data_IF_265009385071
#
_entry.id   IF_265009385071
#
_cell.length_a   1.000
_cell.length_b   1.000
_cell.length_c   1.000
_cell.angle_alpha   90.00
_cell.angle_beta   90.00
_cell.angle_gamma   90.00
#
_symmetry.space_group_name_H-M   'P 1'
#
loop_
_entity.id
_entity.type
_entity.pdbx_description
1 polymer ?
#
# COMPACT_ATOMS: atom_id res chain seq x y z
N UNK A 1 0.26 24.79 -25.30
CA UNK A 1 -0.71 24.56 -23.96
C UNK A 1 -0.88 23.56 -24.62
N UNK A 2 -0.71 21.80 -24.39
CA UNK A 2 0.13 21.33 -22.35
C UNK A 2 0.78 20.68 -22.40
N UNK A 3 2.13 21.24 -22.06
CA UNK A 3 3.83 20.24 -21.85
C UNK A 3 3.16 19.31 -21.31
N UNK A 4 3.33 18.29 -22.02
CA UNK A 4 3.14 16.71 -21.33
C UNK A 4 4.57 16.05 -20.78
N UNK A 5 4.74 16.42 -19.41
CA UNK A 5 5.92 16.36 -18.39
C UNK A 5 6.54 14.52 -18.59
N UNK A 6 6.77 13.78 -19.60
CA UNK A 6 7.17 13.20 -19.96
C UNK A 6 8.33 12.94 -18.15
N UNK A 7 7.83 12.42 -17.03
CA UNK A 7 8.67 12.31 -15.98
C UNK A 7 9.35 11.12 -16.18
N UNK A 8 10.96 11.17 -16.53
CA UNK A 8 11.76 10.24 -15.98
C UNK A 8 11.38 9.45 -14.65
N UNK A 9 10.77 8.20 -15.08
CA UNK A 9 11.03 7.46 -13.88
C UNK A 9 12.11 6.96 -13.25
N UNK A 10 13.16 7.27 -12.24
CA UNK A 10 14.24 7.30 -12.03
C UNK A 10 13.71 6.05 -11.15
N UNK A 11 14.44 5.11 -11.96
CA UNK A 11 14.73 3.32 -11.33
C UNK A 11 13.46 2.82 -10.38
N UNK A 12 11.99 3.26 -10.33
CA UNK A 12 10.78 3.17 -9.78
C UNK A 12 9.83 1.99 -10.67
N UNK A 13 9.75 0.95 -9.61
CA UNK A 13 8.60 -0.24 -10.47
C UNK A 13 7.18 0.50 -10.03
N UNK A 14 6.60 0.16 -11.25
CA UNK A 14 5.03 0.41 -11.13
C UNK A 14 4.18 0.66 -9.56
N UNK A 15 4.64 -0.54 -9.09
CA UNK A 15 4.01 -0.85 -7.55
C UNK A 15 4.35 -0.01 -6.54
N UNK A 16 5.87 0.46 -6.82
CA UNK A 16 5.95 1.29 -5.72
C UNK A 16 5.39 2.29 -6.27
N UNK A 17 5.50 3.20 -7.69
CA UNK A 17 3.94 4.54 -7.69
C UNK A 17 3.48 4.35 -7.22
N UNK A 18 2.84 3.12 -7.56
CA UNK A 18 1.21 3.05 -6.96
C UNK A 18 1.15 3.55 -4.90
N UNK A 19 2.05 2.75 -4.84
CA UNK A 19 1.57 2.70 -3.01
C UNK A 19 2.64 4.44 -2.65
N UNK A 20 3.22 4.59 -3.42
CA UNK A 20 3.83 6.04 -3.01
C UNK A 20 2.36 6.96 -3.29
N UNK A 21 2.16 7.30 -4.35
CA UNK A 21 0.74 7.58 -4.63
C UNK A 21 -0.54 7.82 -3.62
N UNK A 22 -0.84 6.23 -3.23
CA UNK A 22 -2.04 6.09 -1.98
C UNK A 22 -1.28 6.26 -0.61
N UNK A 23 0.11 6.28 -0.26
CA UNK A 23 0.46 7.12 1.16
C UNK A 23 0.44 8.75 0.75
N UNK A 24 0.47 9.04 -0.26
CA UNK A 24 0.15 10.28 -0.25
C UNK A 24 -1.51 11.16 -0.44
N UNK A 25 -1.99 10.57 -1.13
CA UNK A 25 -3.07 10.66 -1.49
C UNK A 25 -4.57 9.87 -0.87
N UNK A 26 -4.15 9.02 -0.01
CA UNK A 26 -4.41 7.67 0.57
C UNK A 26 -5.71 6.93 -0.41
N UNK A 27 -5.60 6.98 -1.45
CA UNK A 27 -6.16 5.92 -2.51
C UNK A 27 -5.81 6.45 -4.10
N UNK A 28 -6.04 5.58 -5.21
CA UNK A 28 -6.25 5.77 -6.28
C UNK A 28 -7.09 5.54 -6.75
N UNK A 29 -7.55 5.88 -8.20
CA UNK A 29 -8.02 5.60 -9.15
C UNK A 29 -7.27 5.04 -10.46
N UNK A 30 -8.00 4.00 -11.42
CA UNK A 30 -7.53 3.38 -12.62
C UNK A 30 -7.27 5.03 -13.87
N UNK A 31 -8.17 6.28 -13.40
CA UNK A 31 -8.04 7.47 -14.12
C UNK A 31 -6.58 8.18 -13.66
N UNK A 32 -6.24 8.50 -12.22
CA UNK A 32 -5.00 9.00 -12.24
C UNK A 32 -3.68 8.12 -11.90
N UNK A 33 -4.17 6.51 -12.36
CA UNK A 33 -2.74 5.78 -12.40
C UNK A 33 -2.71 6.14 -14.02
N UNK A 34 -3.52 6.53 -15.08
CA UNK A 34 -3.46 6.56 -16.74
C UNK A 34 -2.67 7.48 -16.19
N UNK A 35 -3.26 8.93 -15.97
CA UNK A 35 -3.06 10.46 -16.47
C UNK A 35 -1.44 10.72 -15.87
N UNK A 36 -1.17 10.31 -14.62
CA UNK A 36 -0.10 10.60 -14.11
C UNK A 36 1.23 9.82 -14.09
N UNK A 37 0.78 7.81 -14.24
CA UNK A 37 1.99 7.19 -14.62
C UNK A 37 2.05 6.28 -15.23
N UNK A 38 1.10 6.72 -16.25
CA UNK A 38 1.03 5.78 -17.67
C UNK A 38 0.70 3.96 -17.56
N UNK A 39 0.22 4.20 -16.12
CA UNK A 39 -0.51 2.73 -15.74
C UNK A 39 -1.82 1.94 -15.88
N UNK A 40 -1.62 1.30 -17.11
CA UNK A 40 -2.75 0.82 -18.00
C UNK A 40 -3.95 -0.26 -17.23
N UNK A 41 -3.19 -1.47 -16.31
CA UNK A 41 -3.37 -2.58 -15.80
C UNK A 41 -3.28 -1.75 -14.55
N UNK A 42 -4.11 -0.92 -13.71
CA UNK A 42 -4.29 -0.93 -11.77
C UNK A 42 -4.67 -2.46 -11.77
N UNK A 43 -5.49 -2.70 -11.75
CA UNK A 43 -5.97 -3.46 -10.94
C UNK A 43 -5.23 -4.93 -10.95
N UNK A 44 -4.34 -5.26 -12.03
CA UNK A 44 -3.08 -6.67 -12.34
C UNK A 44 -1.59 -5.48 -11.28
N UNK A 45 -1.62 -4.67 -11.10
CA UNK A 45 -0.20 -4.23 -10.07
C UNK A 45 -0.60 -4.19 -8.93
N UNK A 46 -1.93 -4.06 -8.51
CA UNK A 46 -3.06 -3.92 -7.34
C UNK A 46 -2.79 -5.56 -6.69
N UNK A 47 -3.19 -6.30 -7.35
CA UNK A 47 -3.47 -8.13 -7.24
C UNK A 47 -1.75 -8.11 -6.83
N UNK A 48 -0.67 -7.71 -7.41
CA UNK A 48 0.56 -8.17 -6.97
C UNK A 48 1.07 -7.21 -6.01
N UNK A 49 0.82 -6.56 -5.42
CA UNK A 49 0.34 -6.13 -3.85
C UNK A 49 -0.06 -7.14 -2.79
N UNK A 50 -1.40 -7.01 -3.22
CA UNK A 50 -1.94 -7.84 -1.99
C UNK A 50 -1.59 -9.00 -1.57
N UNK A 51 -0.36 -9.54 -2.26
CA UNK A 51 0.20 -10.42 -1.49
C UNK A 51 1.79 -10.17 -0.71
N UNK A 52 1.60 -8.71 -0.44
CA UNK A 52 2.92 -7.92 0.35
C UNK A 52 2.46 -7.42 1.20
N UNK A 53 3.02 -6.43 1.83
CA UNK A 53 2.76 -5.95 3.38
C UNK A 53 1.88 -4.36 2.51
N UNK A 54 1.64 -4.41 1.51
CA UNK A 54 1.24 -2.94 0.98
C UNK A 54 -0.34 -3.25 0.12
N UNK A 55 -0.99 -4.85 0.64
CA UNK A 55 -2.55 -5.18 0.42
C UNK A 55 -3.09 -3.49 0.19
N UNK A 56 -3.99 -3.84 -1.22
CA UNK A 56 -5.39 -2.50 -0.83
C UNK A 56 -6.96 -3.55 -1.17
N UNK A 57 -7.89 -2.54 -1.06
CA UNK A 57 -9.21 -2.80 -0.80
C UNK A 57 -9.55 -1.83 -2.01
N UNK A 58 -10.21 -2.68 -2.99
CA UNK A 58 -11.78 -1.58 -3.60
C UNK A 58 -12.74 -0.70 -3.01
N UNK A 59 -13.27 0.27 -3.27
CA UNK A 59 -14.04 1.03 -2.46
C UNK A 59 -14.70 1.82 -3.90
N UNK A 60 -16.12 1.73 -4.20
CA UNK A 60 -16.93 1.92 -5.12
C UNK A 60 -17.27 3.57 -4.85
N UNK A 61 -16.71 4.55 -5.38
CA UNK A 61 -16.68 5.63 -5.11
C UNK A 61 -18.45 6.64 -5.92
N UNK A 62 -19.15 5.27 -6.91
CA UNK A 62 -20.38 5.55 -7.45
C UNK A 62 -19.85 5.64 -8.99
N UNK A 63 -21.10 5.79 -9.57
CA UNK A 63 -21.04 6.12 -11.56
C UNK A 63 -19.52 4.94 -11.95
N UNK A 64 -20.03 3.55 -10.96
CA UNK A 64 -19.10 2.31 -11.77
C UNK A 64 -17.65 2.79 -11.74
N UNK A 65 -17.01 3.27 -10.52
CA UNK A 65 -16.14 4.14 -10.83
C UNK A 65 -15.23 3.53 -9.17
N UNK A 66 -14.26 3.10 -8.97
CA UNK A 66 -13.59 2.18 -7.91
C UNK A 66 -12.34 3.29 -7.45
N UNK A 67 -12.22 3.31 -6.16
CA UNK A 67 -10.82 4.20 -5.50
C UNK A 67 -10.43 2.68 -5.06
N UNK A 68 -9.14 2.35 -4.68
CA UNK A 68 -8.35 1.21 -4.58
C UNK A 68 -7.53 2.10 -3.54
N UNK A 69 -7.83 2.06 -2.06
CA UNK A 69 -7.32 2.51 -0.87
C UNK A 69 -6.23 0.93 0.08
N UNK A 70 -5.55 1.42 1.20
CA UNK A 70 -4.69 0.96 2.11
C UNK A 70 -5.91 -0.40 2.68
N UNK A 71 -5.65 -1.62 2.68
CA UNK A 71 -6.38 -2.20 3.03
C UNK A 71 -5.81 -3.16 4.91
N UNK A 72 -5.95 -1.83 5.70
CA UNK A 72 -5.04 -1.86 6.57
C UNK A 72 -4.64 -3.23 7.83
N UNK A 73 -6.53 -4.09 7.57
CA UNK A 73 -6.40 -5.08 8.52
C UNK A 73 -6.03 -6.01 7.45
N UNK A 74 -6.02 -5.92 6.21
CA UNK A 74 -4.87 -7.32 5.34
C UNK A 74 -3.65 -7.18 5.66
N UNK A 75 -3.18 -5.99 5.29
CA UNK A 75 -1.97 -5.57 6.01
C UNK A 75 -1.19 -6.09 7.04
N UNK A 76 -1.91 -5.86 8.42
CA UNK A 76 -2.05 -6.36 9.99
C UNK A 76 -1.87 -7.70 9.56
N UNK A 77 -2.59 -8.58 9.20
CA UNK A 77 -3.00 -10.50 9.53
C UNK A 77 -1.70 -10.90 8.61
N UNK A 78 -0.85 -10.18 7.51
CA UNK A 78 -0.09 -10.12 6.35
C UNK A 78 1.17 -10.54 7.37
N UNK A 79 1.34 -9.05 8.46
CA UNK A 79 2.67 -9.43 9.52
C UNK A 79 2.63 -10.11 10.20
N UNK A 80 1.06 -10.70 10.62
CA UNK A 80 1.28 -11.22 12.30
C UNK A 80 1.28 -13.00 11.82
N UNK A 81 1.21 -12.89 10.33
CA UNK A 81 1.44 -14.30 9.76
C UNK A 81 2.73 -14.47 9.84
N UNK A 82 3.92 -13.33 9.03
CA UNK A 82 4.84 -13.33 8.82
C UNK A 82 5.55 -12.82 10.40
N UNK A 83 5.25 -12.48 11.29
CA UNK A 83 6.02 -13.26 12.72
C UNK A 83 6.25 -14.49 13.23
N UNK A 84 4.90 -14.89 13.31
CA UNK A 84 4.60 -16.34 13.60
C UNK A 84 5.73 -17.52 13.30
N UNK A 85 5.25 -17.18 11.45
CA UNK A 85 6.66 -17.87 10.92
C UNK A 85 8.06 -17.44 11.32
N UNK A 86 8.68 -16.62 11.34
CA UNK A 86 9.82 -16.25 11.96
C UNK A 86 9.96 -16.52 13.18
N UNK A 87 8.89 -16.48 14.05
CA UNK A 87 9.25 -17.37 15.27
C UNK A 87 9.29 -18.66 15.54
N UNK A 88 8.61 -19.32 14.89
CA UNK A 88 8.34 -20.98 14.83
C UNK A 88 9.66 -21.52 14.66
N UNK A 89 10.23 -20.82 12.77
CA UNK A 89 10.99 -21.44 11.90
C UNK A 89 12.25 -20.28 12.02
N UNK A 90 12.72 -19.29 12.16
CA UNK A 90 13.66 -18.38 12.58
C UNK A 90 15.00 -18.97 13.18
N UNK A 91 15.73 -18.90 12.79
CA UNK A 91 17.29 -18.84 13.43
C UNK A 91 17.04 -17.30 14.65
N UNK A 92 17.62 -17.87 15.75
CA UNK A 92 17.50 -16.65 17.14
C UNK A 92 18.23 -15.51 16.47
N UNK A 93 19.36 -15.28 15.04
CA UNK A 93 19.94 -14.45 14.80
C UNK A 93 19.10 -13.47 14.19
N UNK A 94 18.05 -14.03 13.18
CA UNK A 94 17.11 -13.84 12.04
C UNK A 94 16.17 -13.19 12.77
N UNK A 95 15.65 -13.95 14.08
CA UNK A 95 14.56 -13.50 14.49
C UNK A 95 14.58 -11.86 15.48
N UNK A 96 16.04 -11.59 15.88
CA UNK A 96 16.67 -10.54 16.20
C UNK A 96 16.64 -9.42 15.14
N UNK A 97 17.04 -9.75 14.20
CA UNK A 97 17.56 -8.54 13.34
C UNK A 97 15.74 -8.02 12.67
N UNK A 98 14.95 -9.35 12.44
CA UNK A 98 13.78 -8.97 11.89
C UNK A 98 12.40 -8.78 12.21
N UNK A 99 12.47 -9.04 13.50
CA UNK A 99 11.33 -9.01 14.70
C UNK A 99 10.78 -7.34 14.97
N UNK A 100 11.69 -6.70 14.67
CA UNK A 100 11.20 -5.37 15.82
C UNK A 100 11.08 -4.91 14.52
N UNK A 101 11.17 -4.65 13.10
CA UNK A 101 10.97 -4.03 11.80
C UNK A 101 9.14 -4.37 11.85
N UNK A 102 9.08 -5.97 11.69
CA UNK A 102 7.94 -6.03 11.31
C UNK A 102 6.88 -5.90 12.54
N UNK A 103 7.33 -5.82 13.59
CA UNK A 103 6.44 -5.65 14.87
C UNK A 103 5.87 -4.52 14.50
N UNK A 104 6.82 -3.15 14.54
CA UNK A 104 6.31 -2.25 13.73
C UNK A 104 5.46 -1.96 13.29
N UNK A 105 5.40 -2.67 11.74
CA UNK A 105 4.89 -2.69 10.75
C UNK A 105 3.61 -3.07 11.10
N UNK A 106 3.29 -4.20 11.61
CA UNK A 106 1.60 -4.90 12.36
C UNK A 106 1.38 -4.10 13.28
N UNK A 107 2.02 -3.05 14.10
CA UNK A 107 1.12 -2.35 15.16
C UNK A 107 0.66 -1.17 14.31
N UNK A 108 1.58 -0.59 13.43
CA UNK A 108 1.25 0.51 12.82
C UNK A 108 0.18 0.09 11.59
N UNK A 109 -0.09 -0.66 10.88
CA UNK A 109 -1.06 -0.99 10.44
C UNK A 109 -2.79 -1.30 11.07
N UNK A 110 -2.91 -2.16 12.62
CA UNK A 110 -3.27 -2.33 13.36
C UNK A 110 -3.94 -1.03 14.07
N UNK A 111 -2.82 -0.22 14.03
CA UNK A 111 -3.32 1.49 14.79
C UNK A 111 -4.53 2.01 13.50
N UNK A 112 -3.84 2.06 12.57
CA UNK A 112 -4.93 2.40 11.24
C UNK A 112 -6.35 1.67 10.82
N UNK A 113 -6.41 0.43 11.03
CA UNK A 113 -7.22 -0.31 10.83
C UNK A 113 -8.05 0.20 12.25
N UNK A 114 -7.75 0.30 13.24
CA UNK A 114 -8.78 0.52 14.32
C UNK A 114 -9.38 1.90 14.57
N UNK A 115 -8.29 2.48 14.27
CA UNK A 115 -8.51 4.56 14.09
C UNK A 115 -8.98 4.62 12.64
N UNK A 116 -10.30 5.34 12.43
CA UNK A 116 -11.01 6.14 11.53
C UNK A 116 -9.43 7.41 11.65
N UNK A 117 -8.97 7.58 10.54
CA UNK A 117 -8.17 8.69 10.28
C UNK A 117 -9.00 9.71 10.12
N UNK A 118 -8.71 10.55 11.70
CA UNK A 118 -9.72 11.64 11.31
C UNK A 118 -8.33 12.74 10.38
N UNK A 119 -9.72 12.88 9.22
CA UNK A 119 -9.06 13.69 8.37
C UNK A 119 -7.89 15.24 9.12
N UNK A 120 -6.68 15.14 8.54
CA UNK A 120 -6.02 16.43 9.23
C UNK A 120 -6.55 17.66 8.21
N UNK A 121 -7.72 18.44 9.12
CA UNK A 121 -7.69 19.65 8.38
C UNK A 121 -7.15 20.52 9.15
N UNK A 122 -5.85 20.59 8.40
CA UNK A 122 -4.89 21.93 8.27
C UNK A 122 -5.77 23.16 8.36
N UNK A 123 -6.15 23.87 9.61
CA UNK A 123 -6.27 24.89 10.13
C UNK A 123 -5.07 25.91 10.06
#
# INVERSE_FOLDING_TARGET
MASTQQVATSGKTQCQLIVEHVRKNGGITSWEAIQHYGITRLAARIYDLNNTGASMKAEEIGDGYVRYVPDYKARSEYYRRKIDNLMFHGSPSTIAEKLPQMTERYCQNLRLAIGKPRQLTLV
#
